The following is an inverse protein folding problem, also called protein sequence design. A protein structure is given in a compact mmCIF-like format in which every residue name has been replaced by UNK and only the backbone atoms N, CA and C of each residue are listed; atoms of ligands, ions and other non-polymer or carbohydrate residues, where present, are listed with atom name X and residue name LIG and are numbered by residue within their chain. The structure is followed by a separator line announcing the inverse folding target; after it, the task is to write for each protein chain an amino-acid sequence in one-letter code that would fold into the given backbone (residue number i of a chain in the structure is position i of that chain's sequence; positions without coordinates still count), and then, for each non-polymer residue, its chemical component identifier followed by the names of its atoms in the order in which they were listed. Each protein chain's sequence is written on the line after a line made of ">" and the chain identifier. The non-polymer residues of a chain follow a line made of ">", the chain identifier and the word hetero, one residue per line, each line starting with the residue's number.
data_IF_537564865662
#
_entry.id   IF_537564865662
#
_cell.length_a   1.000
_cell.length_b   1.000
_cell.length_c   1.000
_cell.angle_alpha   90.00
_cell.angle_beta   90.00
_cell.angle_gamma   90.00
#
_symmetry.space_group_name_H-M   'P 1'
#
loop_
_entity.id
_entity.type
_entity.pdbx_description
1 polymer ?
#
# COMPACT_ATOMS: atom_id res chain seq x y z
N UNK A 1 11.68 -13.00 0.25
CA UNK A 1 10.59 -12.39 0.60
C UNK A 1 10.38 -10.64 1.09
N UNK A 2 11.88 -10.27 0.94
CA UNK A 2 11.31 -8.40 0.80
C UNK A 2 11.89 -8.35 -0.76
N UNK A 3 11.39 -7.96 -1.82
CA UNK A 3 11.57 -7.89 -3.23
C UNK A 3 10.77 -6.92 -4.09
N UNK A 4 11.23 -6.53 -4.91
CA UNK A 4 10.32 -5.48 -5.54
C UNK A 4 9.13 -6.15 -6.21
N UNK A 5 9.40 -7.54 -6.81
CA UNK A 5 8.33 -8.08 -7.18
C UNK A 5 7.89 -9.29 -6.00
N UNK A 6 7.69 -9.12 -4.45
CA UNK A 6 7.56 -10.22 -3.47
C UNK A 6 5.76 -9.40 -3.03
N UNK A 7 5.26 -10.17 -2.64
CA UNK A 7 4.41 -10.04 -2.05
C UNK A 7 4.06 -8.93 -0.65
N UNK A 8 5.55 -8.66 -0.21
CA UNK A 8 5.52 -7.56 0.72
C UNK A 8 5.31 -5.84 0.04
N UNK A 9 4.48 -5.40 0.65
CA UNK A 9 3.87 -3.58 0.39
C UNK A 9 4.90 -2.86 0.80
N UNK A 10 6.05 -2.53 1.18
CA UNK A 10 7.24 -1.79 2.09
C UNK A 10 7.86 -0.95 0.98
N UNK A 11 8.00 -0.13 1.45
CA UNK A 11 8.72 1.13 0.77
C UNK A 11 8.21 2.39 1.37
N UNK A 12 8.58 3.55 0.00
CA UNK A 12 7.89 4.79 -0.43
C UNK A 12 6.86 4.65 -0.10
N UNK A 13 5.69 5.53 -0.37
CA UNK A 13 4.57 6.00 0.05
C UNK A 13 3.95 5.54 -1.64
N UNK A 14 5.02 5.86 -2.80
CA UNK A 14 4.75 6.13 -4.18
C UNK A 14 5.24 4.57 -4.68
N UNK A 15 5.97 3.81 -3.84
CA UNK A 15 6.28 2.46 -3.77
C UNK A 15 5.25 1.42 -3.82
N UNK A 16 4.57 1.72 -2.54
CA UNK A 16 3.65 0.96 -1.86
C UNK A 16 2.35 1.05 -2.94
N UNK A 17 2.07 2.49 -3.03
CA UNK A 17 1.08 2.80 -4.16
C UNK A 17 1.16 2.20 -5.85
N UNK A 18 2.21 2.00 -5.96
CA UNK A 18 2.41 1.78 -6.97
C UNK A 18 2.26 -0.32 -7.53
N UNK A 19 2.53 -0.72 -6.47
CA UNK A 19 2.68 -1.92 -5.85
C UNK A 19 0.62 -2.27 -6.27
N UNK A 20 -0.23 -1.59 -5.03
CA UNK A 20 -1.23 -1.73 -5.10
C UNK A 20 -1.87 -2.06 -6.48
N UNK A 21 -1.86 -0.68 -7.54
CA UNK A 21 -2.24 -0.45 -8.47
C UNK A 21 -1.90 -1.62 -9.58
N UNK A 22 -0.16 -1.98 -9.17
CA UNK A 22 0.16 -2.98 -10.58
C UNK A 22 -0.98 -4.97 -9.96
N UNK A 23 -0.85 -4.41 -8.92
CA UNK A 23 -1.61 -6.28 -8.04
C UNK A 23 -3.61 -5.95 -8.21
N UNK A 24 -4.03 -4.76 -8.28
CA UNK A 24 -5.32 -4.63 -8.73
C UNK A 24 -5.17 -5.11 -10.28
N UNK A 25 -4.47 -4.19 -11.05
CA UNK A 25 -4.50 -4.80 -12.32
C UNK A 25 -4.33 -6.33 -13.06
N UNK A 26 -3.48 -6.67 -12.49
CA UNK A 26 -3.34 -8.11 -12.53
C UNK A 26 -4.12 -9.19 -12.25
N UNK A 27 -5.15 -8.68 -10.95
CA UNK A 27 -5.77 -9.83 -10.47
C UNK A 27 -7.65 -9.26 -10.41
N UNK A 28 -7.60 -8.33 -11.50
CA UNK A 28 -8.72 -7.80 -11.65
C UNK A 28 -9.95 -7.60 -10.00
N UNK A 29 -9.22 -6.95 -8.62
CA UNK A 29 -9.67 -6.31 -7.56
C UNK A 29 -9.98 -5.36 -7.65
N UNK A 30 -11.34 -5.22 -6.90
CA UNK A 30 -12.02 -3.80 -6.59
C UNK A 30 -11.96 -3.52 -5.29
N UNK A 31 -11.06 -4.17 -4.29
CA UNK A 31 -10.99 -3.60 -2.86
C UNK A 31 -9.46 -4.26 -2.59
N UNK A 32 -8.60 -3.30 -1.98
CA UNK A 32 -7.50 -3.92 -1.24
C UNK A 32 -7.66 -3.87 0.19
N UNK A 33 -6.99 -4.72 1.08
CA UNK A 33 -6.92 -4.64 2.27
C UNK A 33 -5.47 -5.09 2.78
N UNK A 34 -5.19 -3.94 3.83
CA UNK A 34 -3.82 -3.89 4.09
C UNK A 34 -3.70 -4.40 5.83
N UNK A 35 -3.12 -5.55 5.94
CA UNK A 35 -2.43 -6.30 7.33
C UNK A 35 -1.04 -5.48 7.77
N UNK A 36 -1.58 -4.16 9.01
CA UNK A 36 -0.25 -3.85 9.96
C UNK A 36 -0.83 -4.82 11.65
N UNK A 37 0.20 -4.65 12.35
CA UNK A 37 1.10 -4.85 12.29
C UNK A 37 1.99 -6.37 11.99
N UNK A 38 3.30 -6.33 11.07
CA UNK A 38 3.45 -7.48 11.45
C UNK A 38 4.67 -7.55 12.48
N UNK A 39 4.35 -8.93 13.46
CA UNK A 39 4.67 -8.78 14.90
C UNK A 39 4.49 -7.47 15.91
N UNK A 40 6.00 -7.39 16.45
CA UNK A 40 6.10 -6.51 17.96
C UNK A 40 6.49 -4.72 17.08
N UNK A 41 5.76 -4.43 16.32
CA UNK A 41 6.26 -2.80 15.94
C UNK A 41 6.13 -1.78 17.22
N UNK A 42 6.73 -1.00 17.37
CA UNK A 42 5.74 0.31 17.98
C UNK A 42 5.26 0.87 17.57
N UNK A 43 3.90 1.28 18.66
CA UNK A 43 2.86 1.78 18.37
C UNK A 43 3.26 3.28 17.19
N UNK A 44 4.23 4.09 17.91
CA UNK A 44 4.18 5.49 16.88
C UNK A 44 4.41 5.09 15.38
N UNK A 45 4.94 3.88 15.40
CA UNK A 45 5.51 3.98 14.03
C UNK A 45 4.15 2.73 13.08
N UNK A 46 3.28 2.31 13.99
CA UNK A 46 2.18 1.81 13.20
C UNK A 46 1.29 3.41 13.01
N UNK A 47 0.97 4.06 13.78
CA UNK A 47 0.56 5.29 13.32
C UNK A 47 0.69 5.93 12.51
N UNK A 48 2.19 6.28 12.43
CA UNK A 48 2.75 6.91 11.18
C UNK A 48 2.24 5.66 9.61
N UNK A 49 2.86 4.68 9.55
CA UNK A 49 2.43 4.54 8.33
C UNK A 49 0.85 4.23 8.26
N UNK A 50 -0.08 4.57 9.33
CA UNK A 50 -1.77 4.38 9.25
C UNK A 50 -1.84 6.12 8.14
N UNK A 51 -0.98 7.08 8.99
CA UNK A 51 -1.12 7.99 8.18
C UNK A 51 -0.65 8.15 6.99
N UNK A 52 0.59 7.99 6.57
CA UNK A 52 1.12 7.49 5.68
C UNK A 52 -0.17 7.22 4.19
N UNK A 53 -0.53 6.09 4.87
CA UNK A 53 -1.14 5.57 4.37
C UNK A 53 -2.54 6.22 3.49
N UNK A 54 -3.44 7.16 5.02
CA UNK A 54 -4.31 7.62 4.19
C UNK A 54 -4.23 9.08 3.53
N UNK A 55 -2.80 9.69 3.91
CA UNK A 55 -2.47 10.60 3.35
C UNK A 55 -2.18 10.81 2.16
N UNK A 56 -0.98 10.08 1.71
CA UNK A 56 -0.15 10.14 0.66
C UNK A 56 -0.28 8.41 -0.45
N UNK A 57 -0.89 7.55 0.17
CA UNK A 57 -0.82 6.28 -0.78
C UNK A 57 -2.38 6.31 -1.35
N UNK A 58 -3.34 6.10 -0.39
CA UNK A 58 -4.91 6.21 -1.00
C UNK A 58 -5.32 6.77 -2.02
N UNK A 59 -4.86 8.37 -1.61
CA UNK A 59 -5.04 9.24 -2.85
C UNK A 59 -4.54 8.89 -4.18
N UNK A 60 -3.16 8.52 -4.25
CA UNK A 60 -2.58 8.22 -5.15
C UNK A 60 -2.87 7.34 -6.35
N UNK A 61 -3.64 5.89 -5.22
CA UNK A 61 -4.27 4.88 -5.93
C UNK A 61 -5.78 4.98 -6.16
N UNK A 62 -6.77 6.36 -5.34
CA UNK A 62 -8.03 6.34 -6.32
C UNK A 62 -7.57 7.50 -7.50
N UNK A 63 -7.15 8.35 -7.29
CA UNK A 63 -6.92 9.34 -8.02
C UNK A 63 -6.26 8.40 -9.54
N UNK A 64 -5.50 7.26 -9.81
CA UNK A 64 -4.72 6.58 -10.98
C UNK A 64 -6.76 5.79 -11.57
N UNK A 65 -7.17 5.76 -10.21
CA UNK A 65 -8.27 4.56 -10.93
C UNK A 65 -9.74 5.30 -11.21
N UNK A 66 -10.03 6.69 -10.88
CA UNK A 66 -10.70 7.87 -10.97
C UNK A 66 -10.26 8.35 -12.50
N UNK A 67 -8.85 8.59 -13.41
CA UNK A 67 -8.38 8.43 -14.31
C UNK A 67 -8.27 7.58 -15.60
N UNK A 68 -8.67 6.60 -14.96
CA UNK A 68 -8.42 5.76 -16.34
C UNK A 68 -9.84 4.95 -16.89
#
# INVERSE_FOLDING_TARGET
>A
MVSEEGAMLVGSPETVARKIIKLMEELDLDRFMMHLPTGSVPHEDLLTAIRLYGEKVAPIVREYFASK
#
